data_IF_346358696548
#
_entry.id   IF_346358696548
#
_cell.length_a   1.000
_cell.length_b   1.000
_cell.length_c   1.000
_cell.angle_alpha   90.00
_cell.angle_beta   90.00
_cell.angle_gamma   90.00
#
_symmetry.space_group_name_H-M   'P 1'
#
loop_
_entity.id
_entity.type
_entity.pdbx_description
1 polymer ?
#
# COMPACT_ATOMS: atom_id res chain seq x y z
N UNK A 1 1.60 41.40 -10.99
CA UNK A 1 1.60 41.49 -9.58
C UNK A 1 2.59 39.83 -9.78
N UNK A 2 3.96 40.35 -8.76
CA UNK A 2 5.09 39.01 -8.92
C UNK A 2 3.89 38.27 -7.29
N UNK A 3 3.94 36.91 -7.96
CA UNK A 3 3.76 35.86 -7.10
C UNK A 3 4.44 35.44 -6.33
N UNK A 4 4.32 35.45 -5.44
CA UNK A 4 5.12 35.32 -3.99
C UNK A 4 5.65 34.37 -4.13
N UNK A 5 6.83 33.37 -4.72
CA UNK A 5 7.49 32.01 -4.79
C UNK A 5 8.02 32.12 -3.24
N UNK A 6 7.78 30.61 -2.81
CA UNK A 6 8.24 30.32 -1.43
C UNK A 6 9.82 30.41 -1.66
N UNK A 7 10.37 30.56 -0.76
CA UNK A 7 11.88 30.54 -0.89
C UNK A 7 12.14 28.94 -1.22
N UNK A 8 13.23 28.86 -2.11
CA UNK A 8 13.73 27.58 -2.05
C UNK A 8 14.00 26.85 -1.37
N UNK A 9 13.94 25.43 -1.04
CA UNK A 9 14.75 24.93 0.11
C UNK A 9 15.71 24.60 -0.17
N UNK A 10 16.48 24.65 0.66
CA UNK A 10 18.74 24.70 0.22
C UNK A 10 18.75 22.94 0.43
N UNK A 11 17.70 21.82 0.69
CA UNK A 11 17.86 20.53 0.84
C UNK A 11 16.99 19.98 0.38
N UNK A 12 17.46 18.81 -0.61
CA UNK A 12 16.19 17.91 -0.87
C UNK A 12 15.47 17.10 -0.16
N UNK A 13 14.63 16.83 -0.02
CA UNK A 13 13.85 15.88 0.85
C UNK A 13 14.34 14.53 1.10
N UNK A 14 14.21 13.34 2.02
CA UNK A 14 14.65 11.91 1.90
C UNK A 14 13.67 11.73 1.12
N UNK A 15 13.96 10.49 0.13
CA UNK A 15 13.25 10.42 -1.57
C UNK A 15 13.80 8.69 -1.28
N UNK A 16 12.46 8.28 -1.79
CA UNK A 16 12.64 6.86 -2.00
C UNK A 16 12.32 6.44 -3.67
N UNK A 17 13.25 5.45 -3.88
CA UNK A 17 13.08 5.34 -5.33
C UNK A 17 11.92 3.97 -5.62
N UNK A 18 10.80 4.29 -6.57
CA UNK A 18 9.94 3.24 -6.58
C UNK A 18 9.60 3.08 -8.62
N UNK A 19 9.43 2.04 -8.82
CA UNK A 19 9.36 0.68 -10.14
C UNK A 19 7.84 1.84 -10.50
N UNK A 20 7.69 2.43 -12.15
CA UNK A 20 6.06 2.53 -12.29
C UNK A 20 6.12 2.62 -14.14
N UNK A 21 6.04 1.84 -14.30
CA UNK A 21 5.22 1.69 -16.09
C UNK A 21 6.34 1.69 -16.26
N UNK A 22 7.77 0.78 -15.99
CA UNK A 22 9.41 1.05 -16.39
C UNK A 22 10.00 1.60 -16.48
N UNK A 23 10.10 2.44 -15.42
CA UNK A 23 10.71 3.87 -15.34
C UNK A 23 10.76 3.46 -13.92
N UNK A 24 12.00 4.18 -13.30
CA UNK A 24 12.39 4.47 -11.89
C UNK A 24 12.43 5.94 -11.84
N UNK A 25 11.20 6.29 -10.69
CA UNK A 25 11.08 7.28 -10.22
C UNK A 25 11.34 7.75 -8.63
N UNK A 26 11.25 8.98 -7.86
CA UNK A 26 11.84 8.83 -6.63
C UNK A 26 10.37 10.30 -6.32
N UNK A 27 9.93 9.06 -5.22
CA UNK A 27 9.04 9.80 -3.86
C UNK A 27 9.23 10.49 -2.94
N UNK A 28 8.90 11.51 -2.10
CA UNK A 28 9.30 12.25 -1.22
C UNK A 28 8.68 11.16 0.02
N UNK A 29 9.16 10.73 1.02
CA UNK A 29 9.13 9.73 1.99
C UNK A 29 8.33 10.91 3.25
N UNK A 30 8.03 12.04 3.10
CA UNK A 30 7.23 12.71 3.69
C UNK A 30 5.73 12.37 3.07
N UNK A 31 5.43 12.40 1.81
CA UNK A 31 4.49 11.90 1.23
C UNK A 31 3.90 10.32 1.42
N UNK A 32 4.25 9.37 1.09
CA UNK A 32 4.67 8.10 1.35
C UNK A 32 4.46 8.05 2.94
N UNK A 33 4.88 8.45 3.95
CA UNK A 33 4.04 8.80 5.44
C UNK A 33 2.74 9.47 5.42
N UNK A 34 2.58 10.59 5.02
CA UNK A 34 1.10 11.41 4.30
C UNK A 34 0.04 10.00 4.37
N UNK A 35 0.41 9.16 3.40
CA UNK A 35 -0.42 7.99 2.81
C UNK A 35 -0.83 7.42 4.18
N UNK A 36 0.44 6.63 4.79
CA UNK A 36 0.25 5.81 5.57
C UNK A 36 -0.58 5.87 6.91
N UNK A 37 -0.36 7.39 7.45
CA UNK A 37 -1.63 8.03 8.02
C UNK A 37 -2.61 8.03 7.88
N UNK A 38 -2.67 8.18 6.72
CA UNK A 38 -4.26 8.69 5.94
C UNK A 38 -4.96 7.20 5.83
N UNK A 39 -4.20 6.23 5.95
CA UNK A 39 -5.00 4.71 5.86
C UNK A 39 -5.19 4.37 7.59
N UNK A 40 -4.80 5.15 8.56
CA UNK A 40 -4.93 5.11 9.94
C UNK A 40 -6.23 5.34 10.35
N UNK A 41 -7.06 6.26 10.03
CA UNK A 41 -8.09 6.79 10.05
C UNK A 41 -9.23 6.02 9.89
N UNK A 42 -9.04 4.94 9.37
CA UNK A 42 -9.87 4.22 9.07
C UNK A 42 -11.34 4.40 8.61
N UNK A 43 -11.05 5.70 7.88
CA UNK A 43 -12.32 5.97 7.29
C UNK A 43 -12.91 6.00 5.68
N UNK A 44 -13.67 5.83 4.82
CA UNK A 44 -13.87 5.69 3.76
C UNK A 44 -13.30 4.28 3.13
N UNK A 45 -12.93 4.91 2.12
CA UNK A 45 -12.51 3.78 0.90
C UNK A 45 -11.01 3.07 1.27
N UNK A 46 -10.14 3.44 2.33
CA UNK A 46 -8.95 3.32 2.75
C UNK A 46 -9.43 2.03 3.75
N UNK A 47 -10.59 2.22 3.72
CA UNK A 47 -10.89 1.13 5.42
C UNK A 47 -10.56 -0.37 4.75
N UNK A 48 -9.67 -0.91 5.65
CA UNK A 48 -9.35 -2.79 4.70
C UNK A 48 -8.51 -2.56 3.84
N UNK A 49 -8.24 -1.74 3.51
CA UNK A 49 -7.00 -1.62 2.41
C UNK A 49 -5.48 -2.25 3.07
N UNK A 50 -5.57 -2.97 3.66
CA UNK A 50 -3.85 -2.88 3.99
C UNK A 50 -3.60 -4.49 3.92
N UNK A 51 -2.24 -4.68 4.18
CA UNK A 51 -1.73 -6.66 4.16
C UNK A 51 -1.80 -6.86 5.27
N UNK A 52 -1.90 -5.73 6.86
CA UNK A 52 -1.79 -6.17 8.23
C UNK A 52 -2.65 -6.24 8.64
N UNK A 53 -3.27 -7.28 9.34
CA UNK A 53 -4.52 -7.77 10.06
C UNK A 53 -4.31 -7.40 11.40
N UNK A 54 -5.80 -6.89 12.51
CA UNK A 54 -5.29 -6.34 13.83
C UNK A 54 -5.29 -7.81 14.36
N UNK A 55 -4.58 -8.12 15.60
CA UNK A 55 -4.20 -9.32 16.74
C UNK A 55 -5.24 -9.76 16.67
N UNK A 56 -6.80 -8.95 17.09
CA UNK A 56 -8.00 -9.48 17.27
C UNK A 56 -8.85 -10.13 16.09
N UNK A 57 -8.47 -10.01 14.64
CA UNK A 57 -8.41 -10.26 13.47
C UNK A 57 -8.05 -12.08 13.29
N UNK A 58 -6.18 -11.39 13.30
CA UNK A 58 -5.66 -12.95 13.52
C UNK A 58 -6.06 -13.74 14.39
N UNK A 59 -6.18 -13.59 15.83
CA UNK A 59 -7.02 -14.65 16.20
C UNK A 59 -8.84 -15.25 16.23
N UNK A 60 -9.40 -14.28 15.65
CA UNK A 60 -10.67 -14.93 14.92
C UNK A 60 -9.99 -15.60 13.49
N UNK A 61 -9.51 -15.88 12.97
CA UNK A 61 -9.21 -16.25 11.90
C UNK A 61 -8.23 -17.61 12.34
N UNK A 62 -6.99 -17.80 12.84
CA UNK A 62 -6.14 -18.68 13.17
C UNK A 62 -6.79 -19.34 14.25
N UNK A 63 -7.54 -19.09 15.24
CA UNK A 63 -7.83 -19.14 16.44
C UNK A 63 -6.58 -19.48 17.82
N UNK A 64 -6.92 -19.78 19.17
CA UNK A 64 -5.82 -19.91 19.71
C UNK A 64 -4.49 -20.73 19.48
N UNK A 65 -4.76 -21.48 18.58
CA UNK A 65 -3.85 -23.12 18.64
C UNK A 65 -2.91 -22.44 17.13
N UNK A 66 -3.37 -21.48 16.04
CA UNK A 66 -2.57 -20.98 15.48
C UNK A 66 -1.93 -19.94 15.81
N UNK A 67 -1.74 -19.25 16.70
CA UNK A 67 -1.09 -18.17 17.29
C UNK A 67 -0.08 -18.76 18.48
N UNK A 68 -0.15 -20.06 18.99
CA UNK A 68 0.60 -20.90 19.65
C UNK A 68 1.37 -21.31 18.58
N UNK A 69 1.15 -22.62 17.63
CA UNK A 69 2.00 -22.47 16.48
C UNK A 69 3.09 -21.05 15.93
N UNK A 70 2.19 -19.77 15.32
CA UNK A 70 3.54 -19.32 15.04
C UNK A 70 4.57 -18.55 16.25
N UNK A 71 4.00 -18.53 17.73
CA UNK A 71 5.18 -19.01 18.62
C UNK A 71 5.91 -19.95 18.52
N UNK A 72 5.76 -21.03 18.64
CA UNK A 72 6.73 -22.43 18.69
C UNK A 72 7.58 -22.13 17.13
N UNK A 73 6.71 -21.72 16.04
CA UNK A 73 7.42 -21.47 14.86
C UNK A 73 8.49 -20.89 15.36
N UNK A 74 8.63 -19.37 15.52
CA UNK A 74 9.13 -18.49 16.32
C UNK A 74 10.64 -19.06 17.26
N UNK A 75 10.29 -20.11 17.55
CA UNK A 75 11.33 -20.82 18.87
C UNK A 75 11.26 -19.72 19.91
N UNK A 76 9.82 -19.96 20.23
CA UNK A 76 9.46 -19.64 21.54
C UNK A 76 8.40 -19.93 22.02
N UNK A 77 8.66 -20.06 23.69
CA UNK A 77 7.50 -20.44 24.31
C UNK A 77 6.05 -20.42 23.79
N UNK A 78 5.02 -21.61 24.00
CA UNK A 78 3.48 -21.28 23.45
C UNK A 78 2.80 -20.43 24.18
N UNK A 79 2.04 -19.17 24.18
CA UNK A 79 1.45 -18.09 24.99
C UNK A 79 0.57 -19.14 25.78
N UNK A 80 0.13 -18.95 26.91
CA UNK A 80 -0.83 -19.14 27.78
C UNK A 80 -2.46 -18.64 26.97
N UNK A 81 -3.81 -19.16 27.48
CA UNK A 81 -4.73 -18.87 27.06
C UNK A 81 -5.16 -17.24 27.39
N UNK A 82 -4.56 -16.67 28.62
CA UNK A 82 -4.50 -15.18 29.25
C UNK A 82 -3.81 -14.58 28.72
N UNK A 83 -2.35 -15.19 28.10
CA UNK A 83 -1.67 -14.35 27.22
C UNK A 83 -2.07 -13.35 26.03
N UNK A 84 -2.44 -14.92 25.43
CA UNK A 84 -3.38 -14.36 23.86
C UNK A 84 -4.32 -13.67 24.22
N UNK A 85 -5.26 -13.51 24.87
CA UNK A 85 -6.34 -12.69 25.15
C UNK A 85 -5.66 -11.45 25.51
N UNK A 86 -4.79 -11.11 26.71
CA UNK A 86 -3.97 -9.93 26.98
C UNK A 86 -3.66 -9.20 25.30
N UNK A 87 -2.62 -10.37 24.61
CA UNK A 87 -2.53 -9.82 22.64
C UNK A 87 -3.64 -9.11 22.30
N UNK A 88 -4.85 -9.40 22.29
CA UNK A 88 -6.06 -9.29 21.22
C UNK A 88 -6.52 -7.87 22.16
N UNK A 89 -6.35 -7.80 23.35
CA UNK A 89 -6.84 -6.67 24.31
C UNK A 89 -5.75 -5.30 23.98
N UNK A 90 -4.55 -5.46 24.11
CA UNK A 90 -4.06 -4.39 24.10
C UNK A 90 -3.54 -4.79 22.15
N UNK A 91 -4.25 -5.20 21.16
CA UNK A 91 -4.06 -5.27 19.84
C UNK A 91 -2.57 -5.43 19.51
N UNK A 92 -1.54 -6.31 19.96
CA UNK A 92 -0.31 -5.96 19.93
C UNK A 92 0.34 -7.25 20.44
N UNK A 93 1.01 -8.09 19.54
CA UNK A 93 1.82 -9.39 19.55
C UNK A 93 3.34 -8.77 20.29
N UNK A 94 4.26 -9.03 21.14
CA UNK A 94 5.11 -8.47 21.43
C UNK A 94 6.31 -8.43 20.34
N UNK A 95 6.12 -9.83 19.95
CA UNK A 95 7.30 -10.17 19.39
C UNK A 95 7.48 -10.19 18.21
N UNK A 96 7.93 -9.24 17.35
CA UNK A 96 8.07 -9.13 16.10
C UNK A 96 7.92 -10.77 14.74
N UNK A 97 9.00 -11.37 14.99
CA UNK A 97 8.89 -12.67 14.58
C UNK A 97 7.49 -13.47 14.53
N UNK A 98 7.27 -13.79 15.89
CA UNK A 98 5.62 -14.36 16.41
C UNK A 98 4.90 -13.38 15.28
N UNK A 99 4.26 -12.21 15.63
CA UNK A 99 3.73 -11.47 14.46
C UNK A 99 3.44 -11.74 13.30
N UNK A 100 4.77 -11.82 12.78
CA UNK A 100 5.06 -11.91 10.94
C UNK A 100 4.69 -13.19 10.90
N UNK A 101 4.98 -14.53 11.84
CA UNK A 101 4.44 -15.99 11.17
C UNK A 101 3.08 -15.87 11.27
N UNK A 102 2.42 -15.42 12.15
CA UNK A 102 0.96 -14.74 12.44
C UNK A 102 0.42 -14.75 11.45
N UNK A 103 1.03 -13.44 10.97
CA UNK A 103 -0.01 -12.85 9.36
C UNK A 103 0.39 -13.69 8.63
N UNK A 104 1.54 -14.42 8.39
CA UNK A 104 1.79 -15.40 7.27
C UNK A 104 0.88 -16.17 6.88
N UNK A 105 0.87 -17.16 8.19
CA UNK A 105 -0.11 -18.20 8.63
C UNK A 105 -1.92 -17.45 8.00
N UNK A 106 -2.38 -16.29 8.61
CA UNK A 106 -3.63 -15.86 8.28
C UNK A 106 -3.90 -15.55 6.95
N UNK A 107 -2.88 -15.37 6.61
CA UNK A 107 -2.90 -15.08 4.96
C UNK A 107 -3.18 -16.18 4.33
N UNK A 108 -2.94 -17.26 4.65
CA UNK A 108 -2.63 -18.58 3.84
C UNK A 108 -3.72 -19.35 3.95
N UNK A 109 -4.53 -18.87 5.03
CA UNK A 109 -5.63 -19.58 5.37
C UNK A 109 -6.66 -19.01 4.82
N UNK A 110 -6.86 -17.77 4.78
CA UNK A 110 -7.84 -16.86 4.12
C UNK A 110 -7.68 -16.95 2.56
N UNK A 111 -6.22 -17.76 1.70
CA UNK A 111 -6.34 -17.91 0.95
C UNK A 111 -6.78 -19.29 0.43
N UNK A 112 -7.09 -20.22 1.49
CA UNK A 112 -7.98 -21.31 0.97
C UNK A 112 -6.72 -22.86 1.37
N UNK A 113 -5.83 -22.61 2.49
CA UNK A 113 -4.65 -22.99 2.60
C UNK A 113 -3.41 -23.26 2.01
N UNK A 114 -2.67 -24.06 2.11
CA UNK A 114 -0.99 -24.60 2.16
C UNK A 114 -1.43 -24.71 0.43
N UNK A 115 -2.20 -26.00 0.06
CA UNK A 115 -2.60 -26.46 -1.04
C UNK A 115 -2.76 -25.35 -1.79
N UNK A 116 -3.78 -24.78 -1.96
CA UNK A 116 -4.98 -24.14 -2.87
C UNK A 116 -3.72 -23.27 -3.27
N UNK A 117 -2.83 -22.17 -2.32
CA UNK A 117 -2.04 -21.25 -2.56
C UNK A 117 -1.01 -22.03 -3.19
N UNK A 118 -0.10 -23.09 -2.88
CA UNK A 118 0.76 -23.90 -3.98
C UNK A 118 0.03 -23.97 -5.02
N UNK A 119 -0.71 -24.39 -5.48
CA UNK A 119 -1.23 -24.16 -6.68
C UNK A 119 -1.98 -22.72 -7.45
N UNK A 120 -2.38 -21.37 -6.92
CA UNK A 120 -2.00 -20.66 -7.20
C UNK A 120 -0.66 -19.74 -7.52
N UNK A 121 0.18 -20.01 -6.82
CA UNK A 121 1.24 -19.57 -7.34
C UNK A 121 2.77 -20.57 -8.09
N UNK A 122 2.08 -21.48 -8.50
CA UNK A 122 3.17 -22.35 -8.96
C UNK A 122 4.01 -22.92 -8.21
N UNK A 123 3.76 -23.48 -6.66
CA UNK A 123 5.27 -23.91 -6.22
C UNK A 123 4.42 -25.03 -5.28
N UNK A 124 5.68 -25.96 -5.02
CA UNK A 124 5.19 -27.17 -3.73
C UNK A 124 4.50 -26.97 -2.32
N UNK A 125 3.48 -27.79 -2.07
CA UNK A 125 2.96 -27.57 -0.71
C UNK A 125 4.01 -27.24 0.17
N UNK A 126 5.04 -28.08 0.45
CA UNK A 126 6.19 -27.80 1.10
C UNK A 126 7.07 -26.52 0.90
N UNK A 127 7.03 -26.12 0.12
CA UNK A 127 7.64 -24.56 -0.20
C UNK A 127 6.80 -23.64 0.51
N UNK A 128 5.55 -23.90 0.41
CA UNK A 128 4.40 -22.71 0.86
C UNK A 128 4.51 -23.26 2.27
N UNK A 129 5.10 -24.51 3.02
CA UNK A 129 4.57 -24.88 4.47
C UNK A 129 5.56 -24.45 5.05
N UNK A 130 6.97 -24.23 4.43
CA UNK A 130 8.24 -23.52 4.89
C UNK A 130 8.21 -22.20 4.77
N UNK A 131 7.87 -21.49 3.67
CA UNK A 131 7.53 -19.75 4.34
C UNK A 131 6.10 -19.62 5.03
N UNK A 132 5.46 -20.06 4.93
CA UNK A 132 4.14 -19.95 6.56
C UNK A 132 4.80 -20.05 7.89
N UNK A 133 5.97 -21.20 8.02
CA UNK A 133 6.38 -21.24 9.13
C UNK A 133 7.68 -20.13 9.66
N UNK A 134 7.94 -19.66 8.89
CA UNK A 134 8.84 -18.92 8.67
C UNK A 134 10.61 -19.25 8.41
N UNK A 135 10.41 -20.79 8.05
CA UNK A 135 11.32 -21.76 7.78
C UNK A 135 12.39 -21.05 6.63
N UNK A 136 11.75 -20.22 5.55
CA UNK A 136 12.19 -19.67 4.51
C UNK A 136 11.53 -18.52 4.72
N UNK A 137 12.76 -16.94 5.09
CA UNK A 137 11.79 -15.59 5.13
C UNK A 137 11.00 -15.39 3.61
N UNK A 138 11.65 -15.95 2.24
CA UNK A 138 11.15 -15.59 1.37
C UNK A 138 10.51 -16.76 0.12
N UNK A 139 9.58 -16.80 -1.16
CA UNK A 139 9.70 -17.68 -1.92
C UNK A 139 10.84 -17.41 -2.53
N UNK A 140 11.02 -17.64 -3.71
CA UNK A 140 11.60 -17.48 -5.29
C UNK A 140 10.91 -16.16 -5.69
N UNK A 141 11.45 -14.99 -6.37
CA UNK A 141 10.83 -14.14 -6.95
C UNK A 141 9.74 -13.74 -7.29
N UNK A 142 9.46 -15.11 -8.88
CA UNK A 142 8.37 -14.85 -8.96
C UNK A 142 6.95 -15.59 -8.56
N UNK A 143 7.40 -16.03 -7.25
CA UNK A 143 6.19 -16.69 -6.79
C UNK A 143 5.75 -15.69 -5.65
N UNK A 144 7.17 -14.92 -4.52
CA UNK A 144 6.54 -14.26 -3.86
C UNK A 144 6.01 -12.74 -4.77
N UNK A 145 5.93 -12.80 -5.85
CA UNK A 145 5.35 -11.74 -6.84
C UNK A 145 3.69 -12.75 -7.01
N UNK A 146 3.82 -13.66 -7.40
CA UNK A 146 2.24 -13.89 -7.27
C UNK A 146 1.40 -14.24 -6.32
N UNK A 147 2.65 -14.64 -4.94
CA UNK A 147 1.82 -14.63 -3.70
C UNK A 147 1.12 -13.20 -3.47
N UNK A 148 2.13 -12.01 -3.58
CA UNK A 148 1.58 -10.48 -3.37
C UNK A 148 0.70 -10.33 -4.20
N UNK A 149 0.84 -10.57 -5.44
CA UNK A 149 -0.48 -10.09 -6.38
C UNK A 149 -1.84 -10.92 -5.56
N UNK A 150 -1.96 -11.94 -5.54
CA UNK A 150 -2.83 -12.83 -4.65
C UNK A 150 -3.81 -12.80 -3.61
N UNK A 151 -2.81 -11.94 -2.39
CA UNK A 151 -2.86 -11.25 -1.40
C UNK A 151 -3.61 -10.06 -1.47
N UNK A 152 -3.61 -9.27 -2.26
CA UNK A 152 -3.72 -7.54 -2.84
C UNK A 152 -4.84 -8.24 -3.19
N UNK A 153 -5.32 -9.20 -4.29
CA UNK A 153 -6.33 -9.39 -4.72
C UNK A 153 -7.72 -10.07 -4.01
N UNK A 154 -7.18 -10.89 -2.79
CA UNK A 154 -8.12 -10.75 -1.33
C UNK A 154 -8.33 -10.20 -0.19
N UNK A 155 -7.36 -8.85 -0.23
CA UNK A 155 -7.89 -7.78 0.87
C UNK A 155 -8.39 -6.45 0.09
N UNK A 156 -8.60 -6.32 -1.54
CA UNK A 156 -9.09 -5.73 -2.38
C UNK A 156 -10.77 -5.91 -2.31
N UNK A 157 -11.17 -7.74 -2.76
CA UNK A 157 -12.10 -8.24 -2.33
C UNK A 157 -12.88 -7.75 -0.89
N UNK A 158 -12.09 -8.29 0.07
CA UNK A 158 -12.54 -7.61 1.38
C UNK A 158 -13.07 -6.22 1.70
N UNK A 159 -12.49 -5.30 0.88
CA UNK A 159 -12.57 -4.39 1.14
C UNK A 159 -13.37 -3.18 0.54
N UNK A 160 -14.30 -4.25 -0.51
CA UNK A 160 -15.13 -4.10 -1.15
C UNK A 160 -14.48 -2.94 -2.02
N UNK A 161 -13.89 -3.58 -2.88
CA UNK A 161 -12.66 -2.61 -4.17
C UNK A 161 -13.51 -2.88 -5.44
N UNK A 162 -12.86 -4.51 -5.25
CA UNK A 162 -13.77 -4.80 -6.40
C UNK A 162 -15.37 -5.02 -6.71
N UNK A 163 -16.02 -5.40 -7.78
CA UNK A 163 -17.55 -5.66 -7.92
C UNK A 163 -17.48 -7.14 -8.23
N UNK A 164 -18.86 -7.66 -8.39
CA UNK A 164 -18.96 -9.13 -8.15
C UNK A 164 -18.25 -9.85 -8.74
N UNK A 165 -18.14 -8.83 -9.92
CA UNK A 165 -18.11 -9.80 -11.28
C UNK A 165 -15.89 -10.11 -10.60
N UNK A 166 -15.48 -9.13 -10.16
CA UNK A 166 -14.40 -9.08 -9.37
C UNK A 166 -13.55 -8.00 -10.19
N UNK A 167 -14.17 -7.12 -11.14
CA UNK A 167 -13.87 -5.90 -12.09
C UNK A 167 -13.25 -5.00 -10.68
N UNK A 168 -12.77 -3.82 -10.64
CA UNK A 168 -12.32 -3.00 -10.20
C UNK A 168 -13.42 -1.74 -10.33
N UNK A 169 -13.66 -1.45 -9.04
CA UNK A 169 -14.70 -0.05 -9.13
C UNK A 169 -13.57 1.37 -9.47
N UNK A 170 -14.12 2.32 -9.90
CA UNK A 170 -13.78 3.60 -10.32
C UNK A 170 -13.37 3.95 -8.73
N UNK A 171 -11.75 4.66 -8.44
CA UNK A 171 -11.44 5.44 -7.59
C UNK A 171 -12.21 6.62 -7.83
N UNK A 172 -12.73 7.98 -6.88
CA UNK A 172 -13.17 9.01 -6.77
C UNK A 172 -12.26 8.97 -5.76
N UNK A 173 -10.71 10.36 -5.92
CA UNK A 173 -9.46 10.03 -5.09
C UNK A 173 -9.59 11.90 -4.73
N UNK A 174 -9.18 12.63 -3.45
CA UNK A 174 -9.24 14.15 -3.22
C UNK A 174 -8.03 13.78 -2.06
N UNK A 175 -6.51 14.65 -2.31
CA UNK A 175 -5.23 14.59 -1.89
C UNK A 175 -5.29 16.00 -1.80
N UNK A 176 -4.84 16.42 -0.07
CA UNK A 176 -4.45 17.26 0.52
C UNK A 176 -3.06 17.39 0.55
N UNK A 177 -2.18 18.27 -0.14
CA UNK A 177 -0.52 18.27 0.54
C UNK A 177 0.29 19.24 -0.17
N UNK A 178 1.62 19.73 0.02
CA UNK A 178 2.15 20.32 -0.19
C UNK A 178 3.08 19.60 -1.88
N UNK A 179 2.72 20.64 -3.11
CA UNK A 179 3.35 20.14 -3.88
C UNK A 179 4.52 20.65 -4.83
N UNK A 180 5.01 20.39 -5.71
CA UNK A 180 6.45 20.86 -6.54
C UNK A 180 6.02 20.64 -7.92
N UNK A 181 6.12 21.58 -8.90
CA UNK A 181 5.40 21.03 -10.16
C UNK A 181 7.38 21.39 -10.42
N UNK A 182 8.12 20.51 -11.36
CA UNK A 182 8.90 20.48 -12.02
C UNK A 182 9.47 20.24 -13.57
N UNK A 183 9.81 21.53 -13.86
CA UNK A 183 9.94 21.83 -15.64
C UNK A 183 10.98 21.23 -16.12
N UNK A 184 12.29 20.25 -15.34
CA UNK A 184 13.62 19.99 -16.12
C UNK A 184 14.57 20.79 -14.88
N UNK A 185 15.68 20.43 -15.11
CA UNK A 185 17.00 20.89 -13.85
C UNK A 185 17.54 22.56 -13.92
N UNK A 186 16.75 23.01 -15.27
CA UNK A 186 17.57 24.28 -15.06
C UNK A 186 16.36 25.33 -15.21
N UNK A 187 14.90 25.13 -15.12
CA UNK A 187 13.93 26.22 -14.88
C UNK A 187 13.43 26.10 -13.78
N UNK A 188 14.14 25.72 -12.28
CA UNK A 188 13.76 25.93 -10.91
C UNK A 188 12.53 24.92 -10.57
N UNK A 189 11.94 25.26 -9.20
CA UNK A 189 10.90 24.43 -9.05
C UNK A 189 9.44 25.63 -8.42
N UNK A 190 8.69 25.52 -9.00
CA UNK A 190 7.51 25.72 -9.00
C UNK A 190 6.87 25.20 -7.36
N UNK A 191 7.53 25.52 -5.85
CA UNK A 191 6.05 25.39 -4.73
C UNK A 191 4.88 25.77 -4.80
N UNK A 192 4.10 25.01 -4.39
CA UNK A 192 2.64 25.55 -4.53
C UNK A 192 2.30 24.00 -3.04
N UNK A 193 1.24 25.19 -2.35
CA UNK A 193 0.22 24.18 -1.70
C UNK A 193 -0.96 24.03 -2.37
N UNK A 194 -1.60 22.47 -2.49
CA UNK A 194 -2.27 22.34 -3.59
C UNK A 194 -3.38 21.28 -2.97
N UNK A 195 -4.86 21.60 -2.85
CA UNK A 195 -5.61 20.42 -2.82
C UNK A 195 -6.00 19.74 -4.29
N UNK A 196 -5.37 18.51 -4.54
CA UNK A 196 -5.93 17.77 -5.53
C UNK A 196 -7.23 17.01 -5.19
N UNK A 197 -8.44 17.71 -6.12
CA UNK A 197 -9.35 16.94 -6.34
C UNK A 197 -9.39 16.28 -7.68
N UNK A 198 -9.36 15.21 -7.39
CA UNK A 198 -9.25 14.10 -9.10
C UNK A 198 -10.72 13.83 -9.29
N UNK A 199 -11.59 13.92 -7.77
CA UNK A 199 -13.05 13.23 -8.07
C UNK A 199 -14.07 14.36 -9.11
N UNK A 200 -13.40 15.53 -8.92
CA UNK A 200 -13.89 16.63 -9.65
C UNK A 200 -13.20 17.17 -10.85
N UNK A 201 -12.15 16.56 -11.71
CA UNK A 201 -11.81 16.49 -12.65
C UNK A 201 -12.49 16.14 -13.84
N UNK A 202 -12.27 16.77 -14.88
CA UNK A 202 -12.79 16.31 -16.02
C UNK A 202 -12.30 14.55 -16.86
N UNK A 203 -10.97 14.12 -15.58
CA UNK A 203 -10.27 13.15 -16.25
C UNK A 203 -9.62 12.55 -14.79
N UNK A 204 -10.83 11.69 -14.11
CA UNK A 204 -10.93 10.97 -13.12
C UNK A 204 -9.82 9.81 -13.48
N UNK A 205 -9.41 9.27 -12.45
CA UNK A 205 -9.01 7.66 -12.43
C UNK A 205 -9.59 6.86 -13.44
N UNK A 206 -8.62 6.18 -14.30
CA UNK A 206 -9.38 5.03 -14.94
C UNK A 206 -9.56 3.63 -13.99
N UNK A 207 -10.34 2.92 -14.50
CA UNK A 207 -10.78 1.29 -13.47
C UNK A 207 -9.48 0.47 -13.61
N UNK A 208 -8.33 0.59 -14.49
CA UNK A 208 -6.97 -0.24 -14.38
C UNK A 208 -5.93 0.94 -13.38
N UNK A 209 -5.78 1.93 -13.66
CA UNK A 209 -5.63 3.09 -12.70
C UNK A 209 -5.89 2.97 -11.03
N UNK A 210 -7.16 3.02 -10.87
CA UNK A 210 -7.98 2.38 -9.81
C UNK A 210 -7.70 1.38 -9.38
N UNK A 211 -7.39 0.45 -10.17
CA UNK A 211 -6.65 -1.25 -9.94
C UNK A 211 -5.47 -1.21 -9.19
N UNK A 212 -4.69 -0.25 -9.84
CA UNK A 212 -3.18 -0.34 -9.47
C UNK A 212 -3.20 0.09 -8.30
N UNK A 213 -4.18 1.36 -7.89
CA UNK A 213 -3.47 2.03 -6.97
C UNK A 213 -4.40 1.21 -5.48
N UNK A 214 -5.33 0.54 -5.58
CA UNK A 214 -5.97 0.05 -4.77
C UNK A 214 -4.81 -1.24 -4.12
N UNK A 215 -4.40 -2.29 -5.54
CA UNK A 215 -3.06 -3.11 -5.05
C UNK A 215 -2.27 -2.45 -4.52
N UNK A 216 -1.22 -1.40 -4.50
CA UNK A 216 -0.55 -0.65 -3.92
C UNK A 216 -0.92 -0.65 -2.81
N UNK A 217 -2.14 0.16 -2.56
CA UNK A 217 -2.64 -0.04 -1.15
C UNK A 217 -2.39 -0.94 -0.14
N UNK A 218 -3.42 -2.09 -0.57
CA UNK A 218 -3.16 -2.93 -0.39
C UNK A 218 -2.46 -3.99 0.01
N UNK A 219 -0.85 -3.86 -0.58
CA UNK A 219 0.73 -3.98 -0.46
C UNK A 219 1.02 -3.63 0.74
N UNK A 220 0.24 -2.36 1.17
CA UNK A 220 1.33 -1.19 1.88
C UNK A 220 2.18 -0.31 1.58
N UNK A 221 2.58 -0.63 -0.09
CA UNK A 221 3.46 -0.09 -1.00
C UNK A 221 2.76 1.86 -1.12
N UNK A 222 2.90 2.50 -0.11
CA UNK A 222 2.84 3.56 -0.20
C UNK A 222 3.55 4.75 -1.28
N UNK A 223 4.91 4.46 -1.66
CA UNK A 223 5.88 4.70 -2.35
C UNK A 223 5.01 4.81 -3.49
N UNK A 224 4.50 3.46 -4.44
CA UNK A 224 3.85 3.42 -5.56
C UNK A 224 2.55 4.00 -5.43
N UNK A 225 1.71 3.87 -4.29
CA UNK A 225 0.49 4.79 -4.36
C UNK A 225 1.21 6.68 -4.51
N UNK A 226 1.61 7.21 -3.90
CA UNK A 226 2.29 8.62 -4.39
C UNK A 226 2.54 8.61 -5.59
N UNK A 227 3.53 7.71 -6.36
CA UNK A 227 3.82 7.43 -8.06
C UNK A 227 2.69 7.99 -8.60
N UNK A 228 1.57 6.64 -8.64
CA UNK A 228 0.45 7.02 -9.29
C UNK A 228 -0.15 7.94 -9.05
N UNK A 229 -0.21 8.78 -8.02
CA UNK A 229 -1.20 10.10 -8.08
C UNK A 229 -0.33 10.87 -8.34
N UNK A 230 0.78 11.20 -8.46
CA UNK A 230 2.06 12.06 -9.42
C UNK A 230 1.81 12.03 -10.58
N UNK A 231 2.08 10.59 -11.38
CA UNK A 231 1.91 10.56 -12.62
C UNK A 231 0.14 10.91 -12.96
N UNK A 232 -0.92 10.76 -12.46
CA UNK A 232 -2.09 11.11 -12.81
C UNK A 232 -2.32 12.44 -12.86
N UNK A 233 -1.56 13.26 -11.63
CA UNK A 233 -1.68 14.56 -11.92
C UNK A 233 -0.64 15.20 -12.84
N UNK A 234 0.03 14.52 -13.25
CA UNK A 234 1.06 15.02 -13.92
C UNK A 234 0.25 15.11 -16.09
N UNK A 235 0.10 13.68 -16.23
CA UNK A 235 -0.56 13.84 -17.37
C UNK A 235 -2.23 13.33 -17.95
N UNK A 236 -2.92 13.75 -16.43
CA UNK A 236 -4.08 13.81 -16.92
C UNK A 236 -4.96 14.75 -16.15
N UNK A 237 -4.13 15.37 -15.35
CA UNK A 237 -4.98 16.46 -14.54
C UNK A 237 -5.20 17.88 -15.32
N UNK A 238 -6.31 18.22 -15.13
CA UNK A 238 -6.17 19.61 -16.55
C UNK A 238 -5.65 20.51 -16.46
N UNK A 239 -5.12 20.99 -14.94
CA UNK A 239 -4.17 22.67 -14.57
C UNK A 239 -3.02 22.47 -15.09
N UNK A 240 -2.83 20.77 -15.37
CA UNK A 240 -0.99 20.43 -15.14
C UNK A 240 -1.02 20.29 -16.84
N UNK A 241 -2.04 20.16 -17.67
CA UNK A 241 -1.92 19.97 -18.99
C UNK A 241 -0.58 20.99 -19.32
N UNK A 242 0.36 20.50 -20.39
CA UNK A 242 1.93 20.93 -20.58
C UNK A 242 3.17 19.79 -20.79
N UNK A 243 2.76 18.68 -19.53
CA UNK A 243 3.95 17.38 -19.79
C UNK A 243 3.20 16.39 -20.12
N UNK A 244 4.61 16.16 -20.89
CA UNK A 244 4.21 14.88 -22.06
C UNK A 244 4.75 13.72 -21.02
N UNK A 245 5.42 14.26 -20.43
CA UNK A 245 5.91 12.56 -19.52
C UNK A 245 6.28 12.55 -18.10
N UNK A 246 5.91 11.90 -17.11
CA UNK A 246 6.11 11.74 -16.11
C UNK A 246 7.52 11.27 -15.52
N UNK A 247 8.49 11.75 -15.01
CA UNK A 247 9.77 11.65 -14.41
C UNK A 247 10.11 12.37 -13.42
N UNK A 248 11.49 12.00 -12.66
CA UNK A 248 11.86 12.77 -11.64
C UNK A 248 12.17 14.46 -12.05
N UNK A 249 12.58 14.91 -12.95
CA UNK A 249 12.77 16.18 -13.38
C UNK A 249 11.87 17.10 -14.00
N UNK A 250 10.70 15.93 -14.55
CA UNK A 250 9.41 16.40 -15.21
C UNK A 250 8.32 16.21 -14.27
N UNK A 251 7.36 16.97 -13.89
CA UNK A 251 5.62 16.45 -14.06
C UNK A 251 5.48 17.01 -12.11
N UNK A 252 4.37 16.65 -11.81
CA UNK A 252 4.24 17.03 -10.84
C UNK A 252 4.59 16.21 -9.21
N UNK A 253 5.05 17.01 -8.34
CA UNK A 253 5.23 15.72 -7.11
C UNK A 253 5.25 16.65 -6.13
N UNK A 254 4.83 15.25 -4.82
CA UNK A 254 4.35 15.44 -3.49
C UNK A 254 5.61 15.74 -2.92
N UNK A 255 6.00 17.09 -1.94
CA UNK A 255 6.73 16.98 -0.66
C UNK A 255 5.83 16.37 0.59
N UNK A 256 4.82 16.54 0.30
CA UNK A 256 4.19 15.75 2.05
C UNK A 256 2.83 15.67 1.52
N UNK A 257 2.35 15.20 2.03
CA UNK A 257 0.57 14.41 1.80
C UNK A 257 0.32 14.68 3.34
N UNK A 258 -1.09 16.12 3.33
CA UNK A 258 -1.61 15.73 4.60
C UNK A 258 -3.05 14.36 4.62
N UNK A 259 -3.72 14.56 3.83
CA UNK A 259 -4.91 13.55 4.03
C UNK A 259 -5.09 12.89 2.63
N UNK A 260 -5.27 11.84 2.27
CA UNK A 260 -6.19 11.01 1.10
C UNK A 260 -7.31 10.59 1.32
N UNK A 261 -8.22 10.72 0.57
CA UNK A 261 -9.73 10.81 0.81
C UNK A 261 -9.81 9.52 -0.30
N UNK A 262 -10.60 8.37 -0.58
CA UNK A 262 -10.82 7.83 -1.40
C UNK A 262 -12.61 7.14 -1.62
N UNK A 263 -13.09 7.31 -2.46
CA UNK A 263 -14.70 6.53 -2.38
C UNK A 263 -14.40 5.64 -3.73
N UNK A 264 -14.99 4.51 -3.67
CA UNK A 264 -15.20 3.43 -4.33
C UNK A 264 -16.68 3.37 -5.31
N UNK A 265 -16.61 3.53 -6.18
CA UNK A 265 -18.10 3.60 -7.34
C UNK A 265 -18.15 2.69 -8.05
#
# INVERSE_FOLDING_TARGET
>A
MALHLPKPRTKKPAQEAVGLDGLKVTVANAATSGVEKSKQVKSGGLAGLTSKVSVKQLRKELGNEGLRQAAIDAGRTPPSARTLRRWAQQGRIPHPDVLERAQRRAAIERLGGVDAVAAKIGRSRSAVSRYRSGETNELRADASKKLRNVKAQDIMKRAGVLRPDGTPKKAVIRVKGGVMVRNGADEGYDYRVRTLDFANSDTPFTSEESRELAAALANDDHARVVALLERHATLDYPENKGFDKYSDQFGFHFDHIDSVHIDWI
#
